data_IF_295864269184
#
_entry.id   IF_295864269184
#
_cell.length_a   1.000
_cell.length_b   1.000
_cell.length_c   1.000
_cell.angle_alpha   90.00
_cell.angle_beta   90.00
_cell.angle_gamma   90.00
#
_symmetry.space_group_name_H-M   'P 1'
#
loop_
_entity.id
_entity.type
_entity.pdbx_description
1 polymer ?
#
# COMPACT_ATOMS: atom_id res chain seq x y z
N UNK A 1 -17.76 12.52 12.08
CA UNK A 1 -17.34 12.65 10.71
C UNK A 1 -17.02 11.33 10.63
N UNK A 2 -17.28 10.61 9.73
CA UNK A 2 -17.29 8.89 9.27
C UNK A 2 -16.31 8.80 9.50
N UNK A 3 -15.54 7.83 10.53
CA UNK A 3 -14.59 7.12 10.60
C UNK A 3 -14.69 5.99 9.20
N UNK A 4 -13.92 6.22 7.87
CA UNK A 4 -14.12 5.66 7.17
C UNK A 4 -13.47 3.71 8.12
N UNK A 5 -14.41 3.24 7.81
CA UNK A 5 -13.79 2.24 9.18
C UNK A 5 -12.61 1.16 8.05
N UNK A 6 -12.03 1.73 8.01
CA UNK A 6 -10.68 0.46 7.64
C UNK A 6 -10.12 -0.71 7.60
N UNK A 7 -9.75 -1.75 7.17
CA UNK A 7 -10.37 -2.69 7.76
C UNK A 7 -9.03 -2.99 8.48
N UNK A 8 -9.22 -4.20 9.27
CA UNK A 8 -8.49 -4.31 10.69
C UNK A 8 -6.55 -4.42 9.98
N UNK A 9 -6.99 -4.68 8.84
CA UNK A 9 -5.55 -4.81 7.55
C UNK A 9 -4.65 -3.28 7.65
N UNK A 10 -5.98 -2.47 7.01
CA UNK A 10 -5.02 -0.76 6.63
C UNK A 10 -4.65 -0.63 7.90
N UNK A 11 -5.49 -0.71 9.27
CA UNK A 11 -5.36 -0.25 10.63
C UNK A 11 -3.75 -0.40 11.18
N UNK A 12 -3.48 -1.66 10.97
CA UNK A 12 -1.95 -2.32 10.95
C UNK A 12 -1.04 -1.69 10.34
N UNK A 13 -1.30 -1.80 9.02
CA UNK A 13 -0.83 -0.56 8.07
C UNK A 13 -0.12 0.55 8.72
N UNK A 14 -1.22 1.64 8.45
CA UNK A 14 -0.98 2.70 8.92
C UNK A 14 -0.66 2.80 10.47
N UNK A 15 -0.87 1.43 11.15
CA UNK A 15 0.24 1.57 12.43
C UNK A 15 2.18 1.72 12.28
N UNK A 16 2.18 0.59 11.69
CA UNK A 16 3.36 0.71 11.38
C UNK A 16 4.46 2.11 10.51
N UNK A 17 3.11 2.39 9.26
CA UNK A 17 3.30 3.59 8.80
C UNK A 17 3.38 4.75 9.64
N UNK A 18 2.64 4.57 10.77
CA UNK A 18 3.54 5.48 11.59
C UNK A 18 4.43 5.82 12.34
N UNK A 19 4.85 4.40 12.59
CA UNK A 19 6.48 4.15 13.11
C UNK A 19 7.24 4.07 12.30
N UNK A 20 7.21 4.12 11.13
CA UNK A 20 8.11 4.24 9.78
C UNK A 20 7.91 5.18 9.08
N UNK A 21 7.10 6.33 9.44
CA UNK A 21 6.48 7.91 8.12
C UNK A 21 7.88 7.98 7.08
N UNK A 22 9.15 7.78 7.40
CA UNK A 22 10.14 7.87 6.28
C UNK A 22 10.66 7.12 5.67
N UNK A 23 10.08 5.72 5.85
CA UNK A 23 10.29 4.72 4.94
C UNK A 23 8.82 4.01 4.25
N UNK A 24 9.36 3.23 2.97
CA UNK A 24 7.97 2.92 2.17
C UNK A 24 7.77 1.44 2.84
N UNK A 25 6.64 1.08 3.13
CA UNK A 25 6.22 0.34 3.97
C UNK A 25 5.78 -1.07 2.83
N UNK A 26 6.64 -2.08 2.69
CA UNK A 26 6.26 -3.49 1.83
C UNK A 26 5.11 -3.93 2.85
N UNK A 27 4.09 -3.85 2.55
CA UNK A 27 2.95 -5.16 3.10
C UNK A 27 3.09 -6.59 2.22
N UNK A 28 3.60 -7.53 2.88
CA UNK A 28 3.44 -8.66 2.20
C UNK A 28 1.80 -9.68 2.28
N UNK A 29 1.21 -9.37 1.29
CA UNK A 29 0.06 -10.16 0.62
C UNK A 29 0.49 -11.34 0.09
N UNK A 30 1.00 -12.69 0.58
CA UNK A 30 1.44 -13.81 -0.01
C UNK A 30 2.71 -13.51 -1.01
N UNK A 31 2.65 -13.72 -2.02
CA UNK A 31 3.47 -13.66 -2.90
C UNK A 31 3.57 -12.22 -3.59
N UNK A 32 3.04 -11.20 -3.04
CA UNK A 32 3.07 -9.69 -3.79
C UNK A 32 3.54 -8.92 -2.38
N UNK A 33 3.90 -7.98 -2.82
CA UNK A 33 4.32 -6.47 -1.86
C UNK A 33 3.38 -5.47 -2.19
N UNK A 34 2.52 -5.18 -1.56
CA UNK A 34 1.82 -3.96 -1.37
C UNK A 34 2.01 -3.07 -0.87
N UNK A 35 2.37 -1.83 -2.18
CA UNK A 35 2.26 -0.49 -0.84
C UNK A 35 1.17 0.38 -0.96
N UNK A 36 0.66 1.66 -0.06
CA UNK A 36 -0.55 1.91 -0.29
C UNK A 36 -0.31 3.20 0.01
N UNK A 37 -1.21 4.27 -0.41
CA UNK A 37 -1.34 5.81 -0.25
C UNK A 37 -0.27 6.28 -0.94
N UNK A 38 0.52 7.06 -0.04
CA UNK A 38 1.38 7.34 -0.97
C UNK A 38 2.77 7.09 -1.07
N UNK A 39 3.10 5.74 -0.37
CA UNK A 39 3.89 4.60 -0.54
C UNK A 39 4.24 4.17 -1.51
N UNK A 40 2.80 3.95 -2.32
CA UNK A 40 2.82 3.44 -4.09
C UNK A 40 2.75 3.87 -4.87
N UNK A 41 2.49 5.18 -4.62
CA UNK A 41 3.05 6.95 -5.87
C UNK A 41 4.18 7.03 -5.62
N UNK A 42 5.21 7.23 -4.31
CA UNK A 42 6.85 7.00 -4.22
C UNK A 42 7.26 6.09 -4.98
N UNK A 43 6.92 4.52 -4.65
CA UNK A 43 7.28 3.42 -4.64
C UNK A 43 7.56 3.29 -6.47
N UNK A 44 6.46 3.17 -7.19
CA UNK A 44 6.03 3.60 -8.36
C UNK A 44 6.72 4.54 -9.23
N UNK A 45 7.22 5.78 -8.66
CA UNK A 45 7.94 6.64 -9.32
C UNK A 45 9.50 6.38 -9.15
N UNK A 46 10.11 5.94 -7.83
CA UNK A 46 11.38 5.11 -7.77
C UNK A 46 11.81 4.07 -8.67
N UNK A 47 10.97 2.97 -8.41
CA UNK A 47 11.15 1.77 -8.99
C UNK A 47 10.43 1.45 -10.41
N UNK A 48 9.92 2.41 -10.59
CA UNK A 48 9.09 2.40 -11.87
C UNK A 48 8.23 1.35 -12.10
N UNK A 49 7.22 1.27 -10.98
CA UNK A 49 6.55 0.05 -10.83
C UNK A 49 4.90 0.85 -11.13
N UNK A 50 4.32 0.01 -11.94
CA UNK A 50 2.67 0.05 -12.29
C UNK A 50 2.38 0.35 -10.91
N UNK A 51 1.77 1.47 -10.53
CA UNK A 51 0.91 2.49 -10.17
C UNK A 51 -0.79 2.03 -10.50
N UNK A 52 -1.65 1.24 -9.43
CA UNK A 52 -3.00 1.06 -9.40
C UNK A 52 -3.30 1.27 -8.51
N UNK A 53 -5.09 0.63 -8.59
CA UNK A 53 -5.84 1.36 -7.36
C UNK A 53 -6.56 0.29 -6.90
N UNK A 54 -7.11 0.73 -5.98
CA UNK A 54 -7.97 -0.86 -4.89
C UNK A 54 -9.00 0.02 -4.15
N UNK A 55 -10.00 -0.53 -4.96
CA UNK A 55 -11.85 0.10 -4.84
C UNK A 55 -12.28 -0.63 -3.58
N UNK A 56 -12.61 0.12 -2.39
CA UNK A 56 -12.71 -0.83 -1.32
C UNK A 56 -14.12 -0.50 -0.83
N UNK A 57 -14.66 -0.85 -1.94
CA UNK A 57 -16.37 -0.21 -2.63
C UNK A 57 -16.62 1.05 -2.52
N UNK A 58 -18.04 1.17 -2.39
CA UNK A 58 -18.90 2.61 -3.09
C UNK A 58 -18.76 3.35 -1.75
N UNK A 59 -18.13 3.52 -0.95
CA UNK A 59 -17.77 4.32 0.10
C UNK A 59 -16.79 5.09 0.32
N UNK A 60 -15.58 4.37 0.17
CA UNK A 60 -14.15 4.84 0.34
C UNK A 60 -13.33 5.49 -0.20
N UNK A 61 -13.77 5.45 -1.68
CA UNK A 61 -13.14 5.92 -2.64
C UNK A 61 -11.72 5.04 -3.12
N UNK A 62 -10.94 5.26 -4.10
CA UNK A 62 -9.81 4.97 -5.00
C UNK A 62 -8.69 4.62 -4.29
N UNK A 63 -7.85 3.72 -3.38
CA UNK A 63 -7.28 4.20 -2.72
C UNK A 63 -5.41 3.45 -3.60
N UNK A 64 -4.75 4.49 -3.71
CA UNK A 64 -3.44 3.96 -4.96
C UNK A 64 -2.57 2.97 -4.13
N UNK A 65 -2.24 1.88 -4.90
CA UNK A 65 -1.95 0.83 -4.66
C UNK A 65 -0.74 0.81 -5.69
N UNK A 66 0.65 0.09 -5.38
CA UNK A 66 1.87 -0.67 -6.10
C UNK A 66 2.36 -1.87 -5.39
N UNK A 67 2.72 -2.85 -6.75
CA UNK A 67 3.29 -4.64 -6.01
C UNK A 67 3.90 -4.37 -6.50
N UNK A 68 4.91 -5.34 -6.09
CA UNK A 68 6.20 -5.76 -6.43
C UNK A 68 5.95 -7.18 -6.39
N UNK A 69 6.17 -7.76 -7.34
CA UNK A 69 6.01 -9.66 -7.30
C UNK A 69 7.42 -10.17 -6.46
N UNK A 70 7.22 -10.76 -5.26
CA UNK A 70 8.45 -11.84 -4.11
C UNK A 70 9.55 -11.75 -5.40
N UNK A 71 8.88 -12.69 -6.28
CA UNK A 71 10.12 -12.93 -7.13
C UNK A 71 11.06 -12.17 -8.11
N UNK A 72 10.58 -10.67 -7.93
CA UNK A 72 11.34 -9.97 -8.52
C UNK A 72 12.56 -9.37 -7.52
N UNK A 73 12.23 -9.40 -6.14
CA UNK A 73 12.81 -8.90 -4.85
C UNK A 73 13.92 -10.03 -4.75
N UNK A 74 14.50 -10.92 -5.33
CA UNK A 74 15.00 -12.11 -5.47
C UNK A 74 15.94 -11.90 -7.17
N UNK A 75 17.11 -10.32 -6.92
CA UNK A 75 18.21 -10.44 -7.42
C UNK A 75 19.21 -10.43 -7.00
#
# INVERSE_FOLDING_TARGET
MADAKLSPAMEQYMRFKREHDDAILFFRMGDFYEMFFDDAREASRLLGLTLTSRNHGKTSGDIPLAGVPHHAMEG
#
